data_IF_291192038338
#
_entry.id   IF_291192038338
#
_cell.length_a   1.000
_cell.length_b   1.000
_cell.length_c   1.000
_cell.angle_alpha   90.00
_cell.angle_beta   90.00
_cell.angle_gamma   90.00
#
_symmetry.space_group_name_H-M   'P 1'
#
loop_
_entity.id
_entity.type
_entity.pdbx_description
1 polymer ?
#
# COMPACT_ATOMS: atom_id res chain seq x y z
N UNK A 1 30.67 -10.50 -6.49
CA UNK A 1 29.58 -10.23 -5.36
C UNK A 1 28.27 -10.49 -6.29
N UNK A 2 27.69 -11.34 -5.33
CA UNK A 2 26.34 -11.62 -6.14
C UNK A 2 25.15 -11.22 -4.79
N UNK A 3 24.57 -10.13 -5.59
CA UNK A 3 23.29 -9.32 -5.09
C UNK A 3 22.14 -10.42 -5.11
N UNK A 4 21.58 -10.94 -3.68
CA UNK A 4 20.39 -11.05 -3.52
C UNK A 4 19.60 -10.30 -3.25
N UNK A 5 18.55 -10.74 -4.54
CA UNK A 5 17.46 -9.40 -4.70
C UNK A 5 16.36 -9.42 -3.32
N UNK A 6 16.05 -8.54 -2.66
CA UNK A 6 15.14 -8.75 -1.63
C UNK A 6 13.86 -9.40 -2.15
N UNK A 7 13.17 -10.04 -1.48
CA UNK A 7 12.19 -10.80 -1.53
C UNK A 7 11.14 -9.38 -1.92
N UNK A 8 9.54 -10.41 -2.04
CA UNK A 8 8.45 -9.44 -2.23
C UNK A 8 8.23 -9.21 -1.26
N UNK A 9 8.09 -9.65 0.16
CA UNK A 9 7.99 -9.65 1.29
C UNK A 9 8.38 -8.06 1.81
N UNK A 10 9.95 -8.41 1.97
CA UNK A 10 11.05 -7.16 2.26
C UNK A 10 10.36 -5.93 1.37
N UNK A 11 9.82 -5.95 0.08
CA UNK A 11 10.24 -4.90 -0.66
C UNK A 11 8.71 -4.02 -0.53
N UNK A 12 7.41 -4.88 -0.24
CA UNK A 12 5.83 -4.09 0.56
C UNK A 12 6.40 -3.64 1.52
N UNK A 13 6.95 -3.94 2.58
CA UNK A 13 7.49 -3.72 4.27
C UNK A 13 8.26 -2.28 3.82
N UNK A 14 9.09 -2.09 2.83
CA UNK A 14 9.59 -1.24 2.51
C UNK A 14 8.80 -0.03 2.07
N UNK A 15 7.95 -0.72 0.78
CA UNK A 15 7.04 0.47 0.09
C UNK A 15 5.84 0.84 0.87
N UNK A 16 5.13 0.10 1.87
CA UNK A 16 4.52 0.73 3.37
C UNK A 16 4.78 1.83 3.81
N UNK A 17 6.61 1.83 4.02
CA UNK A 17 6.95 3.28 4.62
C UNK A 17 6.94 4.43 4.04
N UNK A 18 7.71 3.90 2.27
CA UNK A 18 7.36 4.94 1.68
C UNK A 18 5.56 5.61 1.27
N UNK A 19 4.86 5.25 1.11
CA UNK A 19 3.64 5.26 1.28
C UNK A 19 3.13 5.32 2.62
N UNK A 20 3.62 6.76 3.17
CA UNK A 20 2.91 7.54 4.83
C UNK A 20 3.90 8.69 4.60
N UNK A 21 2.60 9.58 3.95
CA UNK A 21 3.10 11.11 3.44
C UNK A 21 3.27 12.10 4.54
N UNK A 22 2.65 12.12 6.01
CA UNK A 22 2.86 13.32 6.73
C UNK A 22 3.83 12.26 7.69
N UNK A 23 4.58 11.37 7.61
CA UNK A 23 5.23 10.53 8.80
C UNK A 23 6.63 10.55 8.17
N UNK A 24 6.68 8.99 7.76
CA UNK A 24 7.82 8.48 7.10
C UNK A 24 8.71 8.82 5.74
N UNK A 25 7.22 8.45 4.70
CA UNK A 25 6.96 8.22 3.20
C UNK A 25 7.69 9.95 2.01
N UNK A 26 7.12 9.33 1.43
CA UNK A 26 6.94 10.74 0.07
C UNK A 26 6.57 11.85 0.72
N UNK A 27 6.66 12.85 1.04
CA UNK A 27 5.86 13.71 1.59
C UNK A 27 5.21 14.62 0.36
N UNK A 28 3.33 14.77 1.14
CA UNK A 28 2.39 15.21 -0.22
C UNK A 28 2.44 16.52 -0.36
N UNK A 29 2.27 17.20 -1.56
CA UNK A 29 1.84 18.49 -1.63
C UNK A 29 3.51 19.57 -1.75
N UNK A 30 4.27 18.73 -1.56
CA UNK A 30 5.80 19.00 -2.18
C UNK A 30 6.29 18.95 -3.50
N UNK A 31 5.28 18.44 -4.52
CA UNK A 31 5.62 18.50 -5.97
C UNK A 31 5.93 17.10 -5.91
N UNK A 32 5.85 16.32 -5.12
CA UNK A 32 5.98 15.13 -5.35
C UNK A 32 4.87 13.98 -5.08
N UNK A 33 3.71 14.86 -5.48
CA UNK A 33 2.71 13.92 -5.47
C UNK A 33 2.02 12.55 -6.75
N UNK A 34 2.74 12.83 -7.59
CA UNK A 34 2.98 11.59 -8.40
C UNK A 34 3.82 10.20 -7.92
N UNK A 35 4.65 10.51 -7.15
CA UNK A 35 5.67 9.69 -6.26
C UNK A 35 5.16 8.70 -5.46
N UNK A 36 3.84 10.03 -4.55
CA UNK A 36 3.25 9.42 -3.47
C UNK A 36 2.06 8.17 -4.02
N UNK A 37 1.86 8.58 -5.10
CA UNK A 37 0.78 7.16 -6.01
C UNK A 37 1.39 6.09 -6.53
N UNK A 38 2.57 6.91 -7.41
CA UNK A 38 3.32 5.26 -7.53
C UNK A 38 3.58 4.87 -6.39
N UNK A 39 4.33 5.07 -5.03
CA UNK A 39 4.42 4.46 -3.85
C UNK A 39 2.65 3.34 -3.50
N UNK A 40 1.45 4.38 -3.33
CA UNK A 40 0.41 3.38 -3.50
C UNK A 40 0.38 2.58 -4.65
N UNK A 41 0.54 2.51 -5.86
CA UNK A 41 0.57 1.09 -6.33
C UNK A 41 1.48 0.01 -6.68
N UNK A 42 2.89 0.17 -6.22
CA UNK A 42 3.71 -0.47 -5.94
C UNK A 42 3.05 -1.45 -4.83
N UNK A 43 2.70 -1.16 -3.58
CA UNK A 43 2.23 -1.27 -2.03
C UNK A 43 0.78 -2.51 -3.22
N UNK A 44 -0.03 -1.65 -3.60
CA UNK A 44 -1.09 -2.37 -4.37
C UNK A 44 -1.09 -3.67 -4.94
N UNK A 45 0.18 -3.36 -6.03
CA UNK A 45 0.68 -4.68 -6.50
C UNK A 45 1.43 -5.74 -5.71
N UNK A 46 2.18 -5.27 -4.95
CA UNK A 46 3.04 -6.41 -4.27
C UNK A 46 2.02 -6.78 -3.11
N UNK A 47 0.92 -6.79 -2.61
CA UNK A 47 0.12 -7.20 -1.97
C UNK A 47 -0.37 -8.09 -2.82
N UNK A 48 -0.22 -8.09 -3.91
CA UNK A 48 -1.13 -9.29 -5.06
C UNK A 48 0.08 -10.82 -4.63
N UNK A 49 1.21 -10.57 -4.46
CA UNK A 49 1.92 -11.39 -4.55
C UNK A 49 3.16 -11.53 -3.32
N UNK A 50 2.78 -10.85 -2.53
CA UNK A 50 3.11 -11.56 -1.01
C UNK A 50 3.04 -12.84 -0.57
N UNK A 51 3.91 -13.59 0.33
CA UNK A 51 3.88 -14.70 0.49
C UNK A 51 3.97 -14.69 2.26
N UNK A 52 4.71 -14.01 2.62
CA UNK A 52 5.28 -14.00 4.07
C UNK A 52 5.22 -12.75 4.84
N UNK A 53 3.90 -12.73 5.57
CA UNK A 53 3.67 -11.48 6.46
C UNK A 53 4.46 -11.02 7.54
N UNK A 54 4.82 -11.99 7.90
CA UNK A 54 5.49 -12.03 9.61
C UNK A 54 6.79 -11.17 8.87
N UNK A 55 7.46 -11.43 7.96
CA UNK A 55 8.43 -10.92 7.12
C UNK A 55 8.45 -9.64 6.54
N UNK A 56 7.62 -9.40 5.93
CA UNK A 56 5.87 -7.53 5.79
C UNK A 56 6.75 -7.47 6.92
N UNK A 57 5.99 -7.31 7.87
CA UNK A 57 5.98 -7.02 8.82
C UNK A 57 7.16 -6.50 9.81
N UNK A 58 8.37 -7.18 9.74
CA UNK A 58 9.38 -7.39 10.29
C UNK A 58 10.31 -6.05 9.96
N UNK A 59 10.22 -6.17 8.41
CA UNK A 59 10.80 -5.62 7.30
C UNK A 59 10.41 -4.02 8.05
N UNK A 60 8.90 -3.92 7.73
CA UNK A 60 8.11 -2.90 7.99
C UNK A 60 8.89 -1.57 9.02
N UNK A 61 8.70 -2.37 10.51
CA UNK A 61 8.61 -2.37 11.55
C UNK A 61 10.33 -1.82 11.74
N UNK A 62 10.87 -2.52 11.28
CA UNK A 62 12.59 -2.02 11.14
C UNK A 62 12.72 -0.99 10.21
N UNK A 63 12.01 -0.79 9.16
CA UNK A 63 12.98 0.15 7.87
C UNK A 63 12.22 1.42 8.58
N UNK A 64 10.68 1.16 9.14
CA UNK A 64 10.11 2.32 9.32
C UNK A 64 11.07 3.18 11.17
N UNK A 65 11.28 2.58 11.50
CA UNK A 65 12.25 3.40 12.97
C UNK A 65 13.29 3.90 12.50
N UNK A 66 13.80 3.11 11.66
CA UNK A 66 15.99 3.59 10.90
C UNK A 66 15.24 5.16 10.26
N UNK A 67 14.00 5.27 9.36
CA UNK A 67 13.45 6.47 8.77
C UNK A 67 13.01 7.14 9.50
N UNK A 68 12.41 7.12 10.90
CA UNK A 68 11.96 7.85 11.81
C UNK A 68 12.84 8.64 12.84
N UNK A 69 14.07 7.60 13.03
CA UNK A 69 15.49 8.31 13.27
C UNK A 69 16.20 9.23 12.34
N UNK A 70 16.24 8.62 11.18
CA UNK A 70 16.78 9.60 10.47
C UNK A 70 16.42 10.94 10.32
N UNK A 71 14.94 11.96 11.00
CA UNK A 71 14.05 12.68 10.61
C UNK A 71 13.74 13.30 11.76
N UNK A 72 14.29 12.68 13.35
CA UNK A 72 14.56 12.91 14.76
C UNK A 72 12.60 12.89 14.75
N UNK A 73 11.54 12.09 14.22
CA UNK A 73 10.55 12.64 14.67
C UNK A 73 9.92 11.51 15.67
N UNK A 74 8.99 11.92 16.55
CA UNK A 74 8.81 11.21 17.82
C UNK A 74 7.12 10.16 17.16
N UNK A 75 7.07 10.35 15.91
CA UNK A 75 5.74 9.33 15.76
C UNK A 75 6.55 7.93 15.71
N UNK A 76 5.63 6.75 16.25
CA UNK A 76 5.38 5.70 16.13
C UNK A 76 5.59 4.84 15.08
N UNK A 77 6.01 3.82 14.64
CA UNK A 77 5.80 2.66 13.09
C UNK A 77 4.30 2.83 13.77
N UNK A 78 3.76 2.54 14.16
CA UNK A 78 2.07 2.42 14.29
C UNK A 78 1.32 3.95 13.55
N UNK A 79 2.01 5.08 14.36
CA UNK A 79 1.22 6.24 13.97
C UNK A 79 1.32 6.62 12.74
N UNK A 80 2.80 5.66 11.71
CA UNK A 80 3.37 5.89 10.52
C UNK A 80 2.59 5.04 9.69
N UNK A 81 1.95 3.98 10.46
CA UNK A 81 1.12 2.95 9.28
C UNK A 81 -0.43 3.20 9.37
N UNK A 82 -0.65 3.76 10.30
CA UNK A 82 -2.18 4.76 10.55
C UNK A 82 -2.16 5.37 9.42
N UNK A 83 -0.97 6.51 9.15
CA UNK A 83 -0.85 7.72 8.26
C UNK A 83 -0.85 7.27 6.98
N UNK A 84 -0.35 5.76 6.10
CA UNK A 84 -0.26 5.08 5.17
C UNK A 84 -1.47 4.23 5.12
N UNK A 85 -2.33 4.23 6.14
CA UNK A 85 -3.92 4.01 6.07
C UNK A 85 -5.17 4.70 5.88
N UNK A 86 -4.64 5.64 6.30
CA UNK A 86 -4.97 7.29 5.93
C UNK A 86 -4.84 7.87 4.35
N UNK A 87 -4.04 7.32 3.57
CA UNK A 87 -3.49 7.80 2.48
C UNK A 87 -4.87 6.58 1.99
N UNK A 88 -4.50 5.73 2.11
CA UNK A 88 -5.22 4.57 1.05
C UNK A 88 -6.54 4.71 1.30
N UNK A 89 -7.41 5.40 2.74
CA UNK A 89 -8.70 5.41 2.48
C UNK A 89 -9.32 6.83 1.88
N UNK A 90 -8.37 7.79 1.97
CA UNK A 90 -8.56 8.82 1.35
C UNK A 90 -8.53 8.99 -0.52
N UNK A 91 -7.83 8.02 -1.05
CA UNK A 91 -7.79 7.28 -2.62
C UNK A 91 -9.07 7.07 -2.61
N UNK A 92 -9.26 5.69 -1.59
CA UNK A 92 -10.37 4.73 -1.93
C UNK A 92 -11.96 5.33 -1.96
N UNK A 93 -11.75 6.16 -0.89
CA UNK A 93 -13.13 7.41 -0.88
C UNK A 93 -13.09 7.91 -1.92
N UNK A 94 -12.49 8.61 -2.59
CA UNK A 94 -12.27 9.98 -3.25
C UNK A 94 -12.23 11.02 -2.30
N UNK A 95 -11.88 11.37 -1.69
CA UNK A 95 -11.74 12.53 -0.91
C UNK A 95 -12.94 12.97 0.46
N UNK A 96 -13.81 11.64 0.71
CA UNK A 96 -14.93 11.61 1.58
C UNK A 96 -13.98 11.69 2.85
N UNK A 97 -13.00 11.88 3.29
CA UNK A 97 -12.43 11.38 4.18
C UNK A 97 -11.14 12.79 4.52
N UNK A 98 -10.86 12.97 3.53
CA UNK A 98 -10.28 14.26 3.52
C UNK A 98 -9.72 14.90 2.44
N UNK A 99 -10.61 15.68 1.96
CA UNK A 99 -10.63 16.82 0.66
C UNK A 99 -9.58 17.52 0.43
N UNK A 100 -8.82 17.97 1.73
CA UNK A 100 -7.17 18.49 1.12
C UNK A 100 -6.29 17.91 0.45
N UNK A 101 -5.86 16.58 1.48
CA UNK A 101 -5.24 15.80 0.78
C UNK A 101 -5.59 15.46 -0.46
N UNK A 102 -7.24 14.90 -0.69
CA UNK A 102 -7.61 14.48 -2.07
C UNK A 102 -7.42 15.03 -3.58
N UNK A 103 -6.96 16.78 -3.06
CA UNK A 103 -6.79 17.17 -4.56
C UNK A 103 -5.06 17.11 -4.94
N UNK A 104 -4.60 16.71 -3.71
CA UNK A 104 -2.89 16.22 -4.06
C UNK A 104 -2.89 14.96 -5.06
N UNK A 105 -3.47 14.05 -4.46
CA UNK A 105 -3.91 12.58 -4.79
C UNK A 105 -4.47 12.52 -5.95
N UNK A 106 -5.38 13.34 -6.21
CA UNK A 106 -6.18 13.35 -7.59
C UNK A 106 -5.18 13.97 -8.55
N UNK A 107 -4.65 15.05 -8.60
CA UNK A 107 -3.44 15.74 -9.30
C UNK A 107 -2.44 14.74 -9.33
N UNK A 108 -1.61 14.23 -8.47
CA UNK A 108 -0.55 13.19 -8.93
C UNK A 108 -1.09 11.77 -9.77
N UNK A 109 -2.35 11.30 -9.58
CA UNK A 109 -3.31 10.35 -10.53
C UNK A 109 -3.29 10.89 -11.59
N UNK A 110 -3.97 11.76 -12.13
CA UNK A 110 -3.65 12.56 -13.36
C UNK A 110 -2.42 12.55 -14.06
N UNK A 111 -1.50 12.52 -13.82
CA UNK A 111 0.33 12.69 -14.21
C UNK A 111 0.37 11.41 -14.51
N UNK A 112 0.25 10.51 -13.60
CA UNK A 112 0.48 8.89 -13.90
C UNK A 112 -0.71 8.52 -14.94
N UNK A 113 -1.58 8.63 -15.32
CA UNK A 113 -2.45 8.22 -15.80
C UNK A 113 -2.15 8.29 -17.27
N UNK A 114 -1.47 9.04 -17.49
CA UNK A 114 -1.03 9.15 -18.88
C UNK A 114 0.06 8.15 -19.20
N UNK A 115 0.94 7.21 -18.11
CA UNK A 115 1.66 6.31 -18.23
C UNK A 115 1.38 4.98 -17.13
N UNK A 116 0.71 4.71 -16.40
CA UNK A 116 0.42 3.40 -16.08
C UNK A 116 -1.11 3.09 -16.76
N UNK A 117 -0.66 1.88 -17.25
CA UNK A 117 -1.67 0.95 -18.00
C UNK A 117 -3.13 0.56 -16.99
N UNK A 118 -3.85 0.86 -18.30
CA UNK A 118 -5.20 1.02 -17.05
C UNK A 118 -5.87 -1.06 -16.15
N UNK A 119 -5.28 -1.02 -15.31
CA UNK A 119 -5.48 -2.09 -14.40
C UNK A 119 -6.24 -1.36 -13.42
N UNK A 120 -7.39 -2.03 -12.89
CA UNK A 120 -8.33 -1.24 -12.08
C UNK A 120 -8.35 -0.86 -10.37
N UNK A 121 -7.84 0.09 -10.06
CA UNK A 121 -7.31 0.90 -9.03
C UNK A 121 -8.35 0.60 -8.01
N UNK A 122 -9.68 0.80 -8.10
CA UNK A 122 -10.38 0.28 -6.94
C UNK A 122 -10.30 -0.89 -5.97
N UNK A 123 -9.62 -2.22 -6.93
CA UNK A 123 -9.71 -3.11 -6.08
C UNK A 123 -8.62 -3.34 -5.37
N UNK A 124 -7.62 -2.90 -5.65
CA UNK A 124 -6.34 -2.69 -4.75
C UNK A 124 -6.77 -1.72 -3.37
N UNK A 125 -7.50 -0.89 -3.19
CA UNK A 125 -7.63 -0.16 -2.18
C UNK A 125 -8.02 -0.70 -0.94
N UNK A 126 -9.06 -1.64 -1.31
CA UNK A 126 -9.62 -2.34 0.00
C UNK A 126 -8.58 -3.87 0.96
N UNK A 127 -7.73 -3.97 -0.27
CA UNK A 127 -7.04 -4.73 0.56
C UNK A 127 -5.56 -3.90 0.89
N UNK A 128 -5.49 -3.09 0.87
CA UNK A 128 -4.25 -1.72 1.11
C UNK A 128 -5.11 -1.24 2.55
N UNK A 129 -5.93 -1.10 2.87
CA UNK A 129 -6.87 -1.02 3.93
C UNK A 129 -6.84 -1.98 4.73
N UNK A 130 -7.42 -3.14 4.51
CA UNK A 130 -7.38 -4.06 5.42
C UNK A 130 -6.31 -4.33 5.86
N UNK A 131 -4.73 -4.54 4.98
CA UNK A 131 -3.30 -5.34 5.15
C UNK A 131 -3.05 -3.90 6.13
N UNK A 132 -3.30 -2.85 6.10
CA UNK A 132 -2.33 -2.03 7.52
C UNK A 132 -3.21 -2.36 8.86
N UNK A 133 -4.89 -2.28 8.60
CA UNK A 133 -5.48 -2.78 9.88
C UNK A 133 -4.85 -3.83 10.74
N UNK A 134 -4.36 -5.36 10.04
CA UNK A 134 -4.17 -6.03 10.59
C UNK A 134 -2.64 -6.51 10.59
N UNK A 135 -2.30 -5.45 10.16
CA UNK A 135 -0.20 -4.71 11.16
C UNK A 135 -0.56 -3.82 12.21
N UNK A 136 -1.61 -3.00 12.00
CA UNK A 136 -1.77 -2.00 13.45
C UNK A 136 -2.34 -2.78 14.91
N UNK A 137 -3.33 -3.49 14.39
CA UNK A 137 -4.85 -4.30 15.82
C UNK A 137 -3.61 -5.55 16.19
N UNK A 138 -2.23 -6.16 15.90
CA UNK A 138 -1.76 -7.47 15.93
C UNK A 138 -3.19 -8.84 15.76
N UNK A 139 -4.12 -8.09 14.94
CA UNK A 139 -5.07 -9.23 15.00
C UNK A 139 -5.02 -10.05 13.96
N UNK A 140 -5.86 -11.42 13.81
CA UNK A 140 -5.18 -12.50 13.19
C UNK A 140 -5.49 -12.42 11.44
N UNK A 141 -4.56 -12.44 10.90
CA UNK A 141 -4.15 -12.83 9.36
C UNK A 141 -5.11 -13.56 8.64
N UNK A 142 -6.24 -14.36 9.51
CA UNK A 142 -6.86 -14.76 8.69
C UNK A 142 -8.36 -14.45 8.32
N UNK A 143 -8.19 -13.11 8.45
CA UNK A 143 -9.45 -12.14 8.11
C UNK A 143 -8.98 -11.56 6.52
N UNK A 144 -7.65 -11.25 6.61
CA UNK A 144 -6.89 -10.73 5.66
C UNK A 144 -7.23 -12.03 4.23
N UNK A 145 -6.61 -13.37 4.95
CA UNK A 145 -6.49 -14.45 4.09
C UNK A 145 -7.83 -14.81 3.67
N UNK A 146 -8.60 -14.58 3.64
CA UNK A 146 -10.56 -15.03 3.84
C UNK A 146 -10.71 -13.88 3.16
N UNK A 147 -10.53 -13.03 2.31
CA UNK A 147 -10.60 -11.79 1.43
C UNK A 147 -9.71 -12.06 0.18
N UNK A 148 -8.49 -12.54 0.86
CA UNK A 148 -7.58 -12.32 -0.66
C UNK A 148 -8.17 -13.60 -0.99
N UNK A 149 -8.41 -14.80 -0.39
CA UNK A 149 -9.12 -16.50 -0.92
C UNK A 149 -10.78 -16.05 -1.76
N UNK A 150 -11.17 -15.33 -1.11
CA UNK A 150 -12.52 -14.65 -1.94
C UNK A 150 -11.90 -14.13 -3.21
N UNK A 151 -11.34 -13.76 -3.37
CA UNK A 151 -10.71 -12.77 -5.09
C UNK A 151 -9.65 -13.69 -5.32
N UNK A 152 -9.47 -14.26 -5.51
CA UNK A 152 -8.54 -15.52 -6.25
C UNK A 152 -9.43 -16.57 -6.33
N UNK A 153 -10.62 -16.90 -5.95
CA UNK A 153 -11.73 -17.79 -6.45
C UNK A 153 -12.46 -16.79 -7.54
N UNK A 154 -12.65 -15.80 -7.28
CA UNK A 154 -13.57 -15.20 -8.29
C UNK A 154 -12.40 -14.81 -9.51
N UNK A 155 -11.64 -14.60 -9.69
CA UNK A 155 -10.52 -14.00 -10.60
C UNK A 155 -10.70 -15.38 -11.35
N UNK A 156 -10.29 -16.75 -10.86
CA UNK A 156 -10.55 -18.30 -11.28
C UNK A 156 -11.89 -18.45 -11.45
N UNK A 157 -12.82 -18.28 -11.23
CA UNK A 157 -13.77 -18.45 -11.88
C UNK A 157 -14.28 -17.29 -13.09
N UNK A 158 -14.22 -15.82 -13.09
CA UNK A 158 -14.50 -15.26 -14.35
C UNK A 158 -13.46 -15.77 -15.53
N UNK A 159 -11.93 -15.82 -15.08
CA UNK A 159 -11.31 -16.58 -16.28
C UNK A 159 -12.03 -18.15 -16.48
N UNK A 160 -12.44 -19.29 -15.73
CA UNK A 160 -13.21 -20.37 -16.48
C UNK A 160 -13.91 -19.64 -17.61
N UNK A 161 -14.76 -19.04 -16.87
CA UNK A 161 -16.25 -18.54 -17.88
C UNK A 161 -16.25 -18.01 -19.08
N UNK A 162 -14.39 -17.03 -19.27
CA UNK A 162 -14.30 -16.46 -20.20
C UNK A 162 -13.77 -17.46 -21.40
N UNK A 163 -13.01 -18.80 -21.07
CA UNK A 163 -12.82 -20.10 -21.88
C UNK A 163 -13.75 -21.02 -22.06
N UNK A 164 -15.15 -20.80 -21.99
CA UNK A 164 -16.08 -21.69 -22.21
C UNK A 164 -17.25 -21.11 -23.50
N UNK A 165 -16.56 -20.43 -24.25
CA UNK A 165 -17.25 -20.07 -24.94
C UNK A 165 -17.00 -19.99 -26.56
#
# INVERSE_FOLDING_TARGET
MTVIPPSIDCVLGDKLTAFAPHTTGVPLGKEKDSEVIKQFYDVSTLIDAFENFDDVRKTYFSVCRTELGYRGSSTTPEEALRDTLRAAICIGSRGKTSAGDFSYYNKGTREITNHIYKRGFSKHLTLVELFCHCVTTSQTHEKYLTTIAKRKTIKAFSVKAKYKG
#
